data_IF_865097212379
#
_entry.id   IF_865097212379
#
_cell.length_a   1.000
_cell.length_b   1.000
_cell.length_c   1.000
_cell.angle_alpha   90.00
_cell.angle_beta   90.00
_cell.angle_gamma   90.00
#
_symmetry.space_group_name_H-M   'P 1'
#
loop_
_entity.id
_entity.type
_entity.pdbx_description
1 polymer ?
#
# COMPACT_ATOMS: atom_id res chain seq x y z
N UNK A 1 23.95 12.86 5.06
CA UNK A 1 23.38 13.15 3.67
C UNK A 1 23.80 11.58 3.23
N UNK A 2 22.52 10.62 3.01
CA UNK A 2 22.91 9.53 2.89
C UNK A 2 21.28 9.41 2.14
N UNK A 3 21.64 9.52 0.46
CA UNK A 3 20.97 9.22 -0.61
C UNK A 3 21.68 7.58 -1.29
N UNK A 4 20.10 6.73 0.07
CA UNK A 4 19.67 5.87 -0.58
C UNK A 4 18.33 6.35 -0.99
N UNK A 5 18.56 5.18 -1.88
CA UNK A 5 17.13 5.46 -3.06
C UNK A 5 15.90 5.16 -2.27
N UNK A 6 14.88 5.83 -2.29
CA UNK A 6 13.60 5.06 -1.19
C UNK A 6 13.53 3.48 -1.60
N UNK A 7 13.37 2.74 -0.40
CA UNK A 7 12.90 0.80 -0.90
C UNK A 7 12.17 0.92 -1.92
N UNK A 8 10.88 1.77 -2.47
CA UNK A 8 10.43 1.85 -3.66
C UNK A 8 10.70 2.02 -4.97
N UNK A 9 12.10 2.59 -5.34
CA UNK A 9 12.60 2.95 -6.09
C UNK A 9 13.77 1.60 -6.74
N UNK A 10 14.17 1.12 -5.36
CA UNK A 10 15.01 -0.11 -5.55
C UNK A 10 14.30 -1.01 -6.03
N UNK A 11 13.08 -1.19 -5.52
CA UNK A 11 11.88 -2.22 -5.78
C UNK A 11 11.96 -1.83 -7.30
N UNK A 12 11.69 -0.69 -8.30
CA UNK A 12 10.94 -0.67 -9.16
C UNK A 12 12.14 -0.85 -10.66
N UNK A 13 13.65 -1.12 -10.01
CA UNK A 13 14.64 -2.02 -10.99
C UNK A 13 14.75 -3.40 -10.87
N UNK A 14 13.42 -4.20 -10.06
CA UNK A 14 13.97 -5.78 -10.16
C UNK A 14 14.22 -5.97 -11.37
N UNK A 15 14.62 -7.06 -11.27
CA UNK A 15 14.68 -8.23 -12.48
C UNK A 15 13.89 -9.60 -12.52
N UNK A 16 14.07 -10.24 -13.34
CA UNK A 16 13.62 -11.93 -13.01
C UNK A 16 14.58 -12.45 -12.56
N UNK A 17 16.02 -12.38 -12.86
CA UNK A 17 16.35 -12.71 -11.79
C UNK A 17 16.93 -12.55 -10.72
N UNK A 18 16.47 -11.81 -9.85
CA UNK A 18 16.46 -11.52 -8.87
C UNK A 18 14.92 -12.05 -7.77
N UNK A 19 13.91 -11.94 -8.96
CA UNK A 19 12.78 -13.19 -8.31
C UNK A 19 13.54 -14.44 -8.26
N UNK A 20 14.17 -15.37 -9.33
CA UNK A 20 14.87 -16.63 -9.07
C UNK A 20 15.40 -16.67 -8.34
N UNK A 21 16.19 -15.63 -7.69
CA UNK A 21 17.71 -15.83 -6.44
C UNK A 21 16.76 -15.76 -4.85
N UNK A 22 15.34 -15.02 -5.31
CA UNK A 22 14.71 -14.88 -3.89
C UNK A 22 13.81 -16.32 -3.71
N UNK A 23 13.59 -17.23 -4.44
CA UNK A 23 13.11 -18.75 -4.46
C UNK A 23 12.04 -18.94 -5.43
N UNK A 24 11.49 -17.94 -6.63
CA UNK A 24 10.94 -18.73 -7.32
C UNK A 24 11.13 -18.87 -8.58
N UNK A 25 10.34 -20.12 -8.72
CA UNK A 25 10.69 -20.98 -10.23
C UNK A 25 10.37 -20.17 -11.98
N UNK A 26 11.50 -20.74 -12.13
CA UNK A 26 11.38 -19.45 -13.58
C UNK A 26 10.51 -19.76 -14.85
N UNK A 27 9.71 -20.75 -14.60
CA UNK A 27 8.56 -21.51 -15.18
C UNK A 27 7.61 -20.61 -14.93
N UNK A 28 7.41 -19.87 -13.40
CA UNK A 28 6.15 -18.96 -13.04
C UNK A 28 6.65 -17.54 -13.43
N UNK A 29 7.64 -17.26 -12.97
CA UNK A 29 7.81 -15.53 -13.98
C UNK A 29 8.06 -15.70 -15.27
N UNK A 30 8.17 -16.83 -16.02
CA UNK A 30 7.99 -16.60 -17.45
C UNK A 30 6.84 -16.50 -18.06
N UNK A 31 5.54 -16.89 -16.88
CA UNK A 31 4.07 -16.80 -17.45
C UNK A 31 3.38 -14.84 -16.84
N UNK A 32 4.46 -14.55 -16.35
CA UNK A 32 3.93 -13.00 -15.92
C UNK A 32 4.62 -12.45 -16.28
N UNK A 33 4.41 -11.51 -17.89
CA UNK A 33 4.91 -10.49 -19.25
C UNK A 33 5.16 -9.17 -17.96
N UNK A 34 4.48 -8.80 -16.90
CA UNK A 34 4.24 -7.51 -16.28
C UNK A 34 4.74 -7.99 -14.82
N UNK A 35 5.62 -6.98 -14.21
CA UNK A 35 6.14 -6.02 -13.47
C UNK A 35 5.41 -5.38 -12.52
N UNK A 36 4.85 -4.61 -11.81
CA UNK A 36 4.59 -3.87 -11.25
C UNK A 36 4.77 -3.93 -10.25
N UNK A 37 5.67 -3.14 -9.30
CA UNK A 37 6.24 -2.19 -8.42
C UNK A 37 5.34 -1.28 -7.69
N UNK A 38 5.21 -1.39 -6.00
CA UNK A 38 4.22 -0.26 -5.19
C UNK A 38 5.72 0.33 -5.01
N UNK A 39 4.84 1.63 -4.31
CA UNK A 39 5.97 2.94 -3.45
C UNK A 39 5.36 2.62 -2.20
N UNK A 40 6.03 3.02 -0.88
CA UNK A 40 6.09 2.91 -0.37
C UNK A 40 4.68 4.00 0.11
N UNK A 41 4.28 3.87 1.40
CA UNK A 41 3.05 5.00 1.69
C UNK A 41 3.29 6.09 2.23
N UNK A 42 3.59 7.62 2.04
CA UNK A 42 3.64 8.56 2.54
C UNK A 42 2.88 8.86 3.56
N UNK A 43 2.76 10.00 4.61
CA UNK A 43 1.93 10.39 5.47
C UNK A 43 0.55 10.87 4.66
N UNK A 44 0.47 11.37 3.97
CA UNK A 44 0.15 11.75 3.09
C UNK A 44 -1.22 10.84 2.41
N UNK A 45 -0.95 9.71 2.15
CA UNK A 45 -1.52 8.67 1.23
C UNK A 45 -2.16 7.73 2.62
N UNK A 46 -1.31 7.97 3.52
CA UNK A 46 -2.37 7.64 4.71
C UNK A 46 -3.40 7.97 5.00
N UNK A 47 -3.13 9.71 5.30
CA UNK A 47 -4.56 10.79 5.78
C UNK A 47 -5.69 10.41 4.22
N UNK A 48 -5.43 10.28 2.84
CA UNK A 48 -6.36 9.71 2.10
C UNK A 48 -6.59 8.24 2.54
N UNK A 49 -6.49 7.27 2.49
CA UNK A 49 -6.73 6.10 2.48
C UNK A 49 -7.82 5.80 4.03
N UNK A 50 -7.38 6.66 4.92
CA UNK A 50 -8.23 6.93 6.42
C UNK A 50 -9.55 7.58 5.71
N UNK A 51 -9.76 8.67 4.69
CA UNK A 51 -11.11 9.46 4.39
C UNK A 51 -11.43 8.75 2.88
N UNK A 52 -10.68 9.06 1.74
CA UNK A 52 -11.28 9.08 0.62
C UNK A 52 -11.85 7.71 -0.16
N UNK A 53 -11.30 6.46 0.43
CA UNK A 53 -12.32 5.11 -0.02
C UNK A 53 -13.02 4.93 0.53
N UNK A 54 -13.74 4.02 -0.36
CA UNK A 54 -15.40 3.79 0.05
C UNK A 54 -15.62 3.02 1.28
N UNK A 55 -14.41 1.97 1.48
CA UNK A 55 -14.03 1.03 2.45
C UNK A 55 -13.11 2.05 3.46
N UNK A 56 -13.10 3.26 3.62
CA UNK A 56 -12.21 4.26 4.31
C UNK A 56 -12.06 3.26 6.23
N UNK A 57 -11.59 3.09 6.56
CA UNK A 57 -11.42 2.77 8.04
C UNK A 57 -12.52 3.88 8.80
N UNK A 58 -12.17 4.82 8.54
CA UNK A 58 -13.66 6.09 9.60
C UNK A 58 -14.52 5.87 9.20
N UNK A 59 -14.96 5.47 7.70
CA UNK A 59 -16.46 5.50 7.36
C UNK A 59 -17.36 4.08 7.60
N UNK A 60 -15.90 2.80 8.05
CA UNK A 60 -16.01 1.43 8.68
C UNK A 60 -16.71 1.83 9.69
N UNK A 61 -15.68 2.74 10.73
CA UNK A 61 -16.11 2.86 12.10
C UNK A 61 -17.10 3.70 12.53
N UNK A 62 -18.08 4.52 11.50
CA UNK A 62 -19.12 5.28 12.20
C UNK A 62 -20.25 4.56 12.12
N UNK A 63 -20.35 3.40 11.39
CA UNK A 63 -22.04 2.70 11.50
C UNK A 63 -21.64 2.00 12.73
N UNK A 64 -20.28 1.50 13.17
CA UNK A 64 -19.73 0.65 14.18
C UNK A 64 -20.31 1.18 15.92
N UNK A 65 -19.87 2.66 15.35
CA UNK A 65 -20.27 3.48 16.75
C UNK A 65 -21.77 3.99 17.02
N UNK A 66 -22.51 4.16 15.57
CA UNK A 66 -23.80 4.56 15.49
C UNK A 66 -24.70 3.66 15.90
N UNK A 67 -24.78 2.20 16.03
CA UNK A 67 -25.22 1.30 16.42
C UNK A 67 -25.27 1.11 18.09
N UNK A 68 -24.52 1.99 18.86
CA UNK A 68 -24.42 2.29 20.17
C UNK A 68 -24.87 3.36 20.69
N UNK A 69 -25.12 4.20 19.56
CA UNK A 69 -26.21 5.62 19.60
C UNK A 69 -24.93 6.72 19.60
N UNK A 70 -23.29 6.42 19.49
CA UNK A 70 -22.56 7.16 19.67
C UNK A 70 -22.04 7.73 17.80
N UNK A 71 -22.10 9.16 17.49
CA UNK A 71 -22.07 9.99 16.42
C UNK A 71 -20.31 10.12 16.44
N UNK A 72 -19.76 9.41 15.45
CA UNK A 72 -18.22 9.34 15.32
C UNK A 72 -17.61 10.45 14.51
N UNK A 73 -16.91 11.52 14.69
CA UNK A 73 -15.99 12.43 13.62
C UNK A 73 -14.95 12.65 13.84
N UNK A 74 -14.07 12.42 13.04
CA UNK A 74 -12.58 12.73 12.74
C UNK A 74 -12.41 14.20 12.04
N UNK A 75 -11.72 14.80 12.55
CA UNK A 75 -11.38 15.90 12.39
C UNK A 75 -9.87 16.05 11.41
N UNK A 76 -9.54 17.15 10.73
CA UNK A 76 -8.20 17.18 10.24
C UNK A 76 -7.28 18.30 11.02
N UNK A 77 -6.43 18.08 11.64
CA UNK A 77 -5.49 18.94 12.39
C UNK A 77 -4.59 19.47 11.18
#
# INVERSE_FOLDING_TARGET
KSDKASEGELLSQVEPEDLIKFGLIPEFIGRLPVVATLNELSEEALIQILNAPKNALTKQSQPRFNRDGVDLRCSEE
#
